data_IF_357544753311
#
_entry.id   IF_357544753311
#
_cell.length_a   1.000
_cell.length_b   1.000
_cell.length_c   1.000
_cell.angle_alpha   90.00
_cell.angle_beta   90.00
_cell.angle_gamma   90.00
#
_symmetry.space_group_name_H-M   'P 1'
#
loop_
_entity.id
_entity.type
_entity.pdbx_description
1 polymer ?
#
# COMPACT_ATOMS: atom_id res chain seq x y z
N UNK A 1 19.02 -24.65 -60.90
CA UNK A 1 17.97 -24.02 -61.46
C UNK A 1 16.57 -24.82 -62.00
N UNK A 2 16.69 -25.33 -63.14
CA UNK A 2 15.05 -25.91 -63.50
C UNK A 2 15.09 -26.99 -63.03
N UNK A 3 15.45 -27.75 -61.99
CA UNK A 3 15.06 -28.79 -61.38
C UNK A 3 14.56 -28.38 -60.68
N UNK A 4 14.51 -27.32 -59.37
CA UNK A 4 13.57 -26.67 -58.19
C UNK A 4 13.05 -25.41 -59.06
N UNK A 5 12.89 -25.42 -59.76
CA UNK A 5 11.58 -24.23 -60.47
C UNK A 5 10.49 -25.50 -61.09
N UNK A 6 10.76 -26.75 -61.45
CA UNK A 6 9.36 -27.57 -61.89
C UNK A 6 9.34 -28.39 -60.22
N UNK A 7 9.52 -28.36 -59.21
CA UNK A 7 9.16 -28.75 -58.11
C UNK A 7 9.98 -30.36 -57.67
N UNK A 8 10.87 -30.64 -58.57
CA UNK A 8 11.54 -31.49 -58.73
C UNK A 8 12.74 -31.73 -57.72
N UNK A 9 13.54 -32.92 -57.33
CA UNK A 9 14.53 -33.09 -56.09
C UNK A 9 16.47 -32.27 -57.19
N UNK A 10 16.89 -31.73 -56.64
CA UNK A 10 17.71 -30.97 -57.46
C UNK A 10 19.23 -32.09 -57.08
N UNK A 11 19.09 -32.57 -55.68
CA UNK A 11 20.14 -33.27 -55.21
C UNK A 11 20.79 -34.38 -56.04
N UNK A 12 20.43 -35.12 -56.98
CA UNK A 12 20.86 -36.51 -57.80
C UNK A 12 21.72 -35.72 -58.69
N UNK A 13 20.97 -34.34 -59.46
CA UNK A 13 22.03 -33.04 -60.58
C UNK A 13 22.79 -32.99 -59.85
N UNK A 14 23.00 -32.41 -58.52
CA UNK A 14 23.98 -31.33 -57.85
C UNK A 14 25.36 -32.81 -57.36
N UNK A 15 25.31 -33.67 -56.76
CA UNK A 15 26.05 -34.46 -55.91
C UNK A 15 27.26 -34.81 -56.76
N UNK A 16 26.75 -35.28 -58.55
CA UNK A 16 28.74 -34.92 -59.25
C UNK A 16 29.57 -34.11 -58.83
N UNK A 17 29.05 -32.98 -58.30
CA UNK A 17 29.51 -31.49 -58.66
C UNK A 17 30.52 -31.11 -57.45
N UNK A 18 30.14 -31.80 -56.17
CA UNK A 18 30.04 -31.68 -55.06
C UNK A 18 30.96 -31.90 -54.56
N UNK A 19 32.32 -32.04 -53.72
CA UNK A 19 33.18 -32.84 -53.22
C UNK A 19 32.71 -33.95 -52.15
N UNK A 20 33.19 -35.25 -52.30
CA UNK A 20 32.41 -35.93 -51.21
C UNK A 20 32.54 -35.46 -49.90
N UNK A 21 31.74 -35.72 -48.85
CA UNK A 21 31.91 -35.41 -48.03
C UNK A 21 32.69 -36.20 -46.51
N UNK A 22 33.11 -35.37 -45.93
CA UNK A 22 34.69 -36.46 -44.66
C UNK A 22 34.23 -36.50 -43.66
N UNK A 23 34.35 -37.56 -42.75
CA UNK A 23 33.85 -37.47 -41.36
C UNK A 23 34.95 -37.54 -40.29
N UNK A 24 35.85 -37.15 -40.89
CA UNK A 24 37.10 -36.17 -39.87
C UNK A 24 37.80 -35.28 -39.88
N UNK A 25 38.42 -35.15 -38.80
CA UNK A 25 39.64 -34.09 -39.17
C UNK A 25 41.09 -34.07 -38.33
N UNK A 26 41.54 -33.57 -38.51
CA UNK A 26 43.28 -34.05 -38.08
C UNK A 26 43.83 -32.91 -36.50
N UNK A 27 43.66 -33.25 -35.84
CA UNK A 27 43.60 -32.48 -35.01
C UNK A 27 45.39 -32.19 -34.58
N UNK A 28 45.62 -31.09 -33.83
CA UNK A 28 47.23 -30.58 -34.25
C UNK A 28 47.77 -30.40 -32.45
N UNK A 29 48.13 -29.94 -32.12
CA UNK A 29 48.92 -29.70 -30.64
C UNK A 29 48.72 -28.37 -30.23
N UNK A 30 48.11 -27.23 -31.51
CA UNK A 30 48.07 -26.15 -30.67
C UNK A 30 46.48 -25.16 -30.41
N UNK A 31 45.78 -26.53 -30.18
CA UNK A 31 44.07 -26.76 -30.34
C UNK A 31 43.82 -26.33 -31.67
N UNK A 32 44.28 -26.84 -32.86
CA UNK A 32 43.55 -26.58 -33.80
C UNK A 32 42.90 -27.91 -34.36
N UNK A 33 41.96 -27.74 -35.04
CA UNK A 33 41.54 -29.19 -36.16
C UNK A 33 41.33 -28.69 -37.59
N UNK A 34 42.09 -29.35 -38.00
CA UNK A 34 41.83 -29.06 -39.91
C UNK A 34 40.80 -29.84 -40.20
N UNK A 35 39.75 -29.53 -40.60
CA UNK A 35 38.74 -30.38 -41.65
C UNK A 35 39.31 -30.38 -43.30
N UNK A 36 39.67 -31.44 -43.83
CA UNK A 36 40.22 -31.58 -45.13
C UNK A 36 39.31 -31.29 -46.15
N UNK A 37 37.91 -31.28 -46.33
CA UNK A 37 36.79 -30.99 -46.91
C UNK A 37 35.76 -30.72 -46.07
N UNK A 38 34.60 -30.84 -46.84
CA UNK A 38 33.12 -30.51 -46.34
C UNK A 38 32.94 -31.45 -45.50
N UNK A 39 32.63 -31.43 -44.05
CA UNK A 39 32.19 -32.07 -43.09
C UNK A 39 31.13 -32.79 -43.27
N UNK A 40 30.32 -33.90 -43.01
CA UNK A 40 29.12 -34.95 -42.77
C UNK A 40 28.79 -34.49 -41.71
N UNK A 41 27.14 -33.72 -41.55
CA UNK A 41 26.57 -32.72 -41.05
C UNK A 41 26.78 -32.39 -39.52
N UNK A 42 26.39 -34.51 -38.90
CA UNK A 42 27.17 -34.96 -37.93
C UNK A 42 27.95 -34.27 -37.09
N UNK A 43 28.91 -34.69 -38.01
CA UNK A 43 30.49 -33.98 -37.44
C UNK A 43 31.11 -32.63 -37.28
N UNK A 44 30.19 -32.16 -38.53
CA UNK A 44 30.14 -30.73 -38.31
C UNK A 44 28.69 -29.74 -37.45
N UNK A 45 28.11 -30.15 -36.97
CA UNK A 45 27.05 -29.99 -36.00
C UNK A 45 27.65 -29.51 -34.45
N UNK A 46 28.57 -30.80 -34.37
CA UNK A 46 28.76 -30.92 -32.90
C UNK A 46 30.41 -30.03 -32.67
N UNK A 47 30.83 -30.24 -34.22
CA UNK A 47 32.33 -29.36 -34.22
C UNK A 47 31.88 -27.58 -34.20
N UNK A 48 30.84 -27.24 -34.99
CA UNK A 48 30.28 -25.98 -34.49
C UNK A 48 30.11 -25.16 -33.56
N UNK A 49 29.68 -25.98 -32.43
CA UNK A 49 29.34 -26.01 -30.49
C UNK A 49 31.15 -26.01 -30.12
N UNK A 50 31.57 -26.90 -30.13
CA UNK A 50 32.64 -27.29 -29.42
C UNK A 50 34.16 -26.57 -29.72
N UNK A 51 34.19 -25.67 -31.24
CA UNK A 51 35.20 -24.91 -31.45
C UNK A 51 34.67 -24.20 -32.03
N UNK A 52 35.56 -22.59 -32.41
CA UNK A 52 35.35 -21.63 -33.11
C UNK A 52 36.10 -22.02 -34.48
N UNK A 53 35.21 -21.44 -35.98
CA UNK A 53 35.92 -21.55 -37.38
C UNK A 53 37.14 -20.45 -37.13
N UNK A 54 38.01 -20.29 -37.19
CA UNK A 54 39.31 -19.48 -37.85
C UNK A 54 39.63 -18.94 -39.26
N UNK A 55 38.91 -20.07 -40.21
CA UNK A 55 39.40 -20.23 -41.79
C UNK A 55 38.69 -20.96 -42.44
N UNK A 56 37.81 -20.63 -43.24
CA UNK A 56 37.37 -21.53 -44.46
C UNK A 56 37.61 -21.04 -45.83
N UNK A 57 38.97 -21.44 -46.06
CA UNK A 57 39.76 -21.87 -47.28
C UNK A 57 39.55 -23.21 -47.94
N UNK A 58 40.42 -23.68 -48.31
CA UNK A 58 40.40 -24.55 -49.16
C UNK A 58 40.59 -26.39 -48.25
N UNK A 59 40.35 -26.01 -46.89
CA UNK A 59 40.45 -26.82 -45.78
C UNK A 59 40.02 -25.81 -44.69
N UNK A 60 39.02 -26.29 -43.99
CA UNK A 60 38.33 -25.70 -43.06
C UNK A 60 38.89 -25.75 -41.80
N UNK A 61 40.21 -24.70 -41.32
CA UNK A 61 40.29 -24.38 -40.02
C UNK A 61 39.59 -24.35 -38.45
N UNK A 62 39.39 -25.05 -37.40
CA UNK A 62 38.67 -24.68 -36.28
C UNK A 62 39.76 -25.13 -35.27
N UNK A 63 39.03 -23.61 -34.00
CA UNK A 63 40.06 -23.78 -32.89
C UNK A 63 39.46 -24.37 -31.72
N UNK A 64 39.59 -24.81 -30.85
CA UNK A 64 39.81 -24.73 -29.46
C UNK A 64 39.80 -23.82 -28.81
N UNK A 65 38.78 -23.49 -27.72
CA UNK A 65 38.60 -22.21 -26.55
C UNK A 65 38.50 -23.24 -25.65
N UNK A 66 38.57 -22.42 -24.24
CA UNK A 66 37.59 -22.50 -23.06
C UNK A 66 36.70 -22.13 -23.30
N UNK A 67 35.71 -20.95 -24.15
CA UNK A 67 34.71 -20.54 -24.25
C UNK A 67 33.66 -21.60 -25.39
N UNK A 68 34.07 -22.04 -25.91
CA UNK A 68 33.68 -22.87 -27.10
C UNK A 68 33.46 -24.29 -26.78
N UNK A 69 34.80 -24.59 -25.71
CA UNK A 69 34.36 -26.15 -25.09
C UNK A 69 33.39 -25.77 -23.92
N UNK A 70 33.15 -24.79 -23.29
CA UNK A 70 32.14 -24.47 -22.10
C UNK A 70 30.79 -24.50 -22.93
N UNK A 71 30.63 -23.81 -24.34
CA UNK A 71 29.52 -23.99 -24.98
C UNK A 71 28.78 -25.00 -25.23
N UNK A 72 29.92 -26.02 -25.60
CA UNK A 72 29.48 -27.75 -25.70
C UNK A 72 28.82 -27.91 -24.69
N UNK A 73 29.42 -27.75 -23.34
CA UNK A 73 29.29 -28.84 -22.03
C UNK A 73 27.66 -28.17 -21.75
N UNK A 74 27.44 -26.92 -21.66
CA UNK A 74 26.17 -25.76 -21.55
C UNK A 74 24.78 -26.26 -22.63
N UNK A 75 25.60 -26.99 -23.94
CA UNK A 75 24.98 -27.44 -24.71
C UNK A 75 24.28 -29.06 -24.25
N UNK A 76 24.88 -29.45 -23.05
CA UNK A 76 24.40 -30.60 -22.75
C UNK A 76 25.97 -31.93 -22.62
N UNK A 77 26.64 -31.76 -23.42
CA UNK A 77 28.09 -32.50 -23.07
C UNK A 77 28.57 -32.97 -22.43
N UNK A 78 29.19 -34.33 -22.34
CA UNK A 78 29.97 -34.10 -21.53
C UNK A 78 31.41 -34.22 -21.60
N UNK A 79 32.31 -34.44 -20.61
CA UNK A 79 33.62 -34.16 -20.92
C UNK A 79 33.89 -35.38 -21.73
N UNK A 80 33.62 -36.58 -21.39
CA UNK A 80 33.77 -37.95 -21.73
C UNK A 80 33.52 -38.28 -22.94
N UNK A 81 31.88 -37.90 -23.34
CA UNK A 81 31.69 -37.83 -24.46
C UNK A 81 32.34 -36.91 -25.65
N UNK A 82 32.80 -36.01 -25.23
CA UNK A 82 33.45 -34.79 -26.10
C UNK A 82 34.86 -35.21 -26.45
N UNK A 83 35.42 -36.04 -25.55
CA UNK A 83 36.34 -36.89 -25.71
C UNK A 83 36.90 -38.07 -26.60
N UNK A 84 35.56 -38.87 -26.43
CA UNK A 84 35.04 -40.29 -27.30
C UNK A 84 34.54 -39.58 -28.58
N UNK A 85 33.69 -38.70 -28.79
CA UNK A 85 33.38 -37.93 -30.13
C UNK A 85 35.15 -37.20 -30.83
N UNK A 86 35.66 -36.87 -30.22
CA UNK A 86 37.19 -36.35 -30.82
C UNK A 86 38.17 -37.38 -31.05
N UNK A 87 37.87 -38.49 -30.38
CA UNK A 87 38.94 -39.88 -30.51
C UNK A 87 37.73 -40.58 -31.74
N UNK A 88 36.86 -40.63 -31.76
CA UNK A 88 36.10 -41.01 -33.31
C UNK A 88 36.65 -40.61 -35.06
N UNK A 89 35.87 -39.33 -34.33
CA UNK A 89 36.50 -38.40 -35.73
C UNK A 89 37.48 -37.95 -35.88
N UNK A 90 38.90 -38.11 -35.54
CA UNK A 90 40.07 -37.73 -35.35
C UNK A 90 41.07 -38.83 -36.18
N UNK A 91 41.64 -38.56 -37.10
CA UNK A 91 42.38 -38.89 -37.86
C UNK A 91 44.22 -38.86 -36.94
N UNK A 92 44.39 -38.20 -36.32
CA UNK A 92 45.15 -37.87 -35.70
C UNK A 92 45.01 -38.73 -33.78
N UNK A 93 45.64 -38.65 -33.30
CA UNK A 93 46.01 -39.13 -31.53
C UNK A 93 44.87 -37.60 -31.26
N UNK A 94 44.63 -37.65 -29.87
CA UNK A 94 43.63 -36.26 -29.42
C UNK A 94 45.13 -35.69 -28.97
N UNK A 95 45.24 -34.28 -29.21
CA UNK A 95 46.80 -33.76 -28.75
C UNK A 95 46.71 -34.05 -26.91
N UNK A 96 47.19 -34.13 -26.08
CA UNK A 96 47.13 -33.77 -24.66
C UNK A 96 46.93 -32.39 -24.18
N UNK A 97 47.44 -31.39 -24.86
CA UNK A 97 46.91 -30.18 -24.51
C UNK A 97 45.13 -29.67 -24.74
N UNK A 98 45.11 -30.90 -25.93
CA UNK A 98 43.56 -30.37 -26.02
C UNK A 98 42.56 -31.27 -24.75
N UNK A 99 42.67 -32.82 -24.61
CA UNK A 99 42.16 -33.31 -23.51
C UNK A 99 42.43 -32.55 -22.17
N UNK A 100 43.73 -32.09 -21.20
CA UNK A 100 43.64 -30.79 -20.43
C UNK A 100 42.56 -29.79 -20.91
N UNK A 101 42.11 -29.04 -21.64
CA UNK A 101 41.77 -28.26 -21.82
C UNK A 101 40.06 -28.60 -21.36
N UNK A 102 39.56 -29.62 -22.13
CA UNK A 102 38.28 -29.97 -21.86
C UNK A 102 38.03 -30.86 -20.26
N UNK A 103 39.51 -31.19 -20.14
CA UNK A 103 39.41 -31.72 -18.55
C UNK A 103 38.61 -30.14 -17.43
N UNK A 104 39.76 -29.36 -17.72
CA UNK A 104 39.50 -28.82 -16.64
C UNK A 104 38.54 -27.57 -17.20
N UNK A 105 38.14 -27.31 -18.18
CA UNK A 105 36.62 -26.47 -18.16
C UNK A 105 35.62 -27.20 -17.31
N UNK A 106 34.98 -28.17 -17.87
CA UNK A 106 34.41 -29.57 -17.45
C UNK A 106 34.62 -29.36 -15.42
N UNK A 107 35.60 -29.48 -15.08
CA UNK A 107 35.92 -29.59 -13.74
C UNK A 107 35.25 -28.35 -12.99
N UNK A 108 35.66 -26.86 -13.67
CA UNK A 108 34.92 -25.95 -13.50
C UNK A 108 33.49 -25.52 -14.17
N UNK A 109 32.76 -25.96 -14.73
CA UNK A 109 31.56 -26.18 -15.32
C UNK A 109 30.02 -26.98 -14.52
N UNK A 110 29.76 -25.98 -14.09
CA UNK A 110 28.16 -26.62 -13.12
C UNK A 110 28.74 -26.40 -11.58
N UNK A 111 29.86 -25.97 -10.85
CA UNK A 111 29.99 -25.74 -9.63
C UNK A 111 29.29 -24.60 -9.47
N UNK A 112 28.71 -23.44 -9.90
CA UNK A 112 28.05 -22.51 -9.67
C UNK A 112 26.47 -23.00 -10.04
N UNK A 113 25.55 -23.40 -9.19
CA UNK A 113 23.97 -23.55 -9.74
C UNK A 113 23.02 -22.93 -9.55
N UNK A 114 21.97 -22.09 -10.16
CA UNK A 114 21.80 -20.92 -10.33
C UNK A 114 19.89 -22.18 -10.63
N UNK A 115 19.40 -21.38 -9.19
CA UNK A 115 17.80 -21.77 -9.62
C UNK A 115 17.17 -20.77 -8.78
N UNK A 116 15.26 -21.03 -9.72
CA UNK A 116 14.16 -20.35 -9.27
C UNK A 116 13.97 -20.45 -7.73
N UNK A 117 14.05 -18.99 -6.66
CA UNK A 117 13.51 -19.19 -5.47
C UNK A 117 12.23 -17.83 -5.69
N UNK A 118 10.66 -17.57 -5.54
CA UNK A 118 10.36 -17.21 -5.70
C UNK A 118 10.35 -15.84 -4.02
N UNK A 119 10.46 -16.98 -3.24
CA UNK A 119 10.55 -16.42 -1.82
C UNK A 119 11.57 -17.55 -0.51
N UNK A 120 11.71 -17.04 0.58
CA UNK A 120 12.52 -17.66 1.69
C UNK A 120 12.06 -17.66 3.23
N UNK A 121 12.32 -18.57 3.58
CA UNK A 121 11.73 -18.49 4.87
C UNK A 121 13.21 -18.73 5.83
N UNK A 122 13.52 -17.64 6.76
CA UNK A 122 14.61 -17.49 7.82
C UNK A 122 14.00 -18.02 9.04
N UNK A 123 14.85 -19.03 9.77
CA UNK A 123 14.31 -19.19 11.04
C UNK A 123 15.93 -19.70 11.69
N UNK A 124 16.04 -19.14 12.86
CA UNK A 124 17.45 -19.52 13.68
C UNK A 124 17.02 -21.06 14.19
N UNK A 125 16.23 -21.67 14.21
CA UNK A 125 15.91 -23.27 15.07
C UNK A 125 16.10 -23.75 13.43
N UNK A 126 16.98 -24.61 13.41
CA UNK A 126 17.15 -25.85 12.18
C UNK A 126 15.41 -26.59 12.43
N UNK A 127 15.81 -27.19 13.51
CA UNK A 127 14.66 -27.90 14.03
C UNK A 127 13.39 -27.94 13.97
N UNK A 128 12.78 -26.35 13.56
CA UNK A 128 11.95 -26.11 13.34
C UNK A 128 11.17 -25.83 11.78
N UNK A 129 12.91 -25.70 10.82
CA UNK A 129 12.56 -25.82 9.85
C UNK A 129 12.56 -27.13 9.11
N UNK A 130 13.32 -28.13 9.78
CA UNK A 130 12.73 -29.59 9.38
C UNK A 130 11.54 -29.78 9.74
N UNK A 131 11.04 -30.00 10.70
CA UNK A 131 9.38 -30.04 10.93
C UNK A 131 8.44 -29.40 10.22
N UNK A 132 9.04 -28.28 9.29
CA UNK A 132 8.18 -27.29 8.44
C UNK A 132 7.93 -28.48 7.25
N UNK A 133 9.26 -29.19 6.56
CA UNK A 133 9.59 -29.90 5.29
C UNK A 133 8.81 -30.38 5.86
N UNK A 134 9.09 -31.75 6.96
CA UNK A 134 8.27 -32.96 6.87
C UNK A 134 6.56 -32.78 6.78
N UNK A 135 6.16 -31.77 7.19
CA UNK A 135 5.06 -32.02 7.35
C UNK A 135 4.11 -31.61 6.06
N UNK A 136 3.54 -32.61 5.49
CA UNK A 136 2.74 -32.85 3.96
C UNK A 136 1.75 -31.58 3.33
N UNK A 137 1.06 -30.92 4.56
CA UNK A 137 0.98 -29.34 4.47
C UNK A 137 1.55 -28.39 3.78
N UNK A 138 2.95 -28.40 3.98
CA UNK A 138 3.76 -27.62 2.92
C UNK A 138 4.34 -27.68 1.51
N UNK A 139 3.69 -29.06 0.92
CA UNK A 139 4.03 -29.52 -0.82
C UNK A 139 3.38 -28.63 -1.57
N UNK A 140 2.21 -28.35 -1.20
CA UNK A 140 2.01 -27.02 -2.23
C UNK A 140 3.02 -25.52 -2.46
N UNK A 141 3.81 -25.74 -1.02
CA UNK A 141 4.35 -24.24 -0.95
C UNK A 141 6.22 -24.49 -2.10
N UNK A 142 6.55 -26.08 -2.47
CA UNK A 142 7.71 -25.93 -3.08
C UNK A 142 8.70 -26.20 -2.36
N UNK A 143 9.12 -26.03 -1.16
CA UNK A 143 10.09 -25.77 -0.29
C UNK A 143 11.06 -26.70 -0.62
N UNK A 144 12.56 -26.02 -0.64
CA UNK A 144 13.71 -26.53 -0.66
C UNK A 144 14.98 -26.25 0.40
N UNK A 145 15.23 -26.75 0.96
CA UNK A 145 16.49 -26.59 1.81
C UNK A 145 17.63 -25.74 1.22
N UNK A 146 17.72 -24.51 1.98
CA UNK A 146 19.45 -23.82 1.22
C UNK A 146 20.24 -23.99 2.39
N UNK A 147 20.30 -24.10 3.50
CA UNK A 147 21.13 -23.89 4.48
C UNK A 147 20.29 -24.06 5.78
N UNK A 148 20.86 -24.33 6.66
CA UNK A 148 20.17 -24.61 7.97
C UNK A 148 19.47 -23.54 8.60
N UNK A 149 19.25 -22.73 8.37
CA UNK A 149 18.90 -21.88 8.68
C UNK A 149 17.77 -21.08 7.72
N UNK A 150 17.84 -21.34 6.39
CA UNK A 150 17.62 -20.88 5.75
C UNK A 150 16.50 -22.08 4.32
N UNK A 151 15.29 -21.66 4.43
CA UNK A 151 13.97 -22.45 3.07
C UNK A 151 14.07 -21.41 1.90
N UNK A 152 14.34 -22.20 0.70
CA UNK A 152 13.40 -21.14 -0.60
C UNK A 152 12.15 -22.01 -0.78
N UNK A 153 11.50 -21.34 -1.64
CA UNK A 153 9.75 -21.90 -1.46
C UNK A 153 9.95 -21.03 -3.30
N UNK A 154 9.23 -22.06 -3.93
CA UNK A 154 8.61 -21.53 -5.15
C UNK A 154 7.01 -20.53 -5.14
N UNK A 155 6.89 -21.12 -3.57
CA UNK A 155 5.29 -19.82 -3.60
C UNK A 155 5.82 -18.37 -3.35
N UNK A 156 5.15 -17.30 -4.07
CA UNK A 156 5.08 -16.21 -3.67
C UNK A 156 4.79 -15.81 -2.29
N UNK A 157 5.63 -14.22 -1.76
CA UNK A 157 5.99 -14.32 -0.44
C UNK A 157 4.60 -14.46 0.21
N UNK A 158 3.37 -13.77 -0.30
CA UNK A 158 2.16 -13.86 0.18
C UNK A 158 1.22 -15.04 0.49
N UNK A 159 1.55 -16.13 -0.27
CA UNK A 159 1.14 -17.23 -0.28
C UNK A 159 1.69 -18.28 0.77
N UNK A 160 3.17 -18.11 0.44
CA UNK A 160 4.06 -18.91 1.77
C UNK A 160 3.91 -18.37 3.46
N UNK A 161 3.39 -17.06 3.22
CA UNK A 161 2.94 -16.31 4.71
C UNK A 161 1.49 -17.08 4.87
N UNK A 162 1.11 -16.80 3.93
CA UNK A 162 -0.73 -17.40 4.65
C UNK A 162 -0.60 -19.06 4.27
N UNK A 163 0.09 -20.05 3.72
CA UNK A 163 0.58 -20.80 3.84
C UNK A 163 0.62 -21.53 5.24
N UNK A 164 2.15 -21.14 5.67
CA UNK A 164 2.65 -21.22 6.97
C UNK A 164 1.31 -20.60 8.03
N UNK A 165 1.08 -19.63 8.11
CA UNK A 165 -0.01 -19.41 9.16
C UNK A 165 -1.33 -20.04 8.95
N UNK A 166 -1.24 -20.89 8.28
CA UNK A 166 -2.79 -21.88 8.29
C UNK A 166 -1.92 -23.21 8.68
N UNK A 167 -0.64 -23.32 9.14
CA UNK A 167 -0.12 -24.61 9.27
C UNK A 167 0.02 -24.55 11.16
N UNK A 168 -0.19 -23.40 11.61
CA UNK A 168 -0.34 -22.95 12.52
C UNK A 168 1.15 -21.92 13.17
N UNK A 169 2.02 -21.64 12.77
CA UNK A 169 3.43 -21.04 12.05
C UNK A 169 2.88 -19.90 12.61
N UNK A 170 3.82 -18.78 12.81
CA UNK A 170 3.80 -17.28 13.35
C UNK A 170 4.85 -16.67 12.32
N UNK A 171 5.14 -16.35 11.04
CA UNK A 171 5.84 -15.73 10.25
C UNK A 171 5.67 -14.36 9.75
N UNK A 172 6.86 -13.90 10.53
CA UNK A 172 6.95 -12.28 10.65
C UNK A 172 7.20 -12.22 8.12
N UNK A 173 6.69 -11.30 7.80
CA UNK A 173 7.16 -10.43 6.62
C UNK A 173 8.29 -10.28 6.49
N UNK A 174 9.56 -10.17 5.98
CA UNK A 174 10.56 -9.72 5.48
C UNK A 174 10.47 -8.50 4.55
N UNK A 175 11.62 -7.72 4.44
CA UNK A 175 11.49 -6.44 3.50
C UNK A 175 12.49 -6.77 2.14
N UNK A 176 12.58 -6.80 1.04
CA UNK A 176 14.04 -6.89 0.14
C UNK A 176 14.96 -6.60 0.51
N UNK A 177 15.09 -5.68 1.77
CA UNK A 177 16.58 -5.38 2.53
C UNK A 177 16.80 -6.32 3.87
N UNK A 178 15.84 -7.23 4.43
CA UNK A 178 15.65 -8.42 5.47
C UNK A 178 15.34 -7.93 6.41
N UNK A 179 14.72 -6.54 6.71
CA UNK A 179 13.76 -5.94 7.64
C UNK A 179 12.36 -6.38 8.06
N UNK A 180 12.64 -6.47 8.94
CA UNK A 180 11.36 -7.14 9.39
C UNK A 180 9.73 -6.40 9.29
N UNK A 181 9.24 -6.49 8.30
CA UNK A 181 7.80 -5.96 8.07
C UNK A 181 6.51 -6.38 9.06
N UNK A 182 6.35 -5.32 10.12
CA UNK A 182 4.87 -5.44 10.71
C UNK A 182 4.20 -4.68 10.07
N UNK A 183 3.29 -5.82 9.32
CA UNK A 183 2.05 -6.00 8.71
C UNK A 183 1.10 -5.38 9.99
N UNK A 184 0.76 -4.32 10.30
CA UNK A 184 -0.48 -4.10 11.14
C UNK A 184 -1.30 -3.80 10.12
N UNK A 185 -2.50 -5.07 10.29
CA UNK A 185 -3.91 -5.31 9.64
C UNK A 185 -4.45 -4.14 9.29
N UNK A 186 -4.50 -3.83 7.94
CA UNK A 186 -5.53 -2.68 7.44
C UNK A 186 -6.59 -2.53 8.23
N UNK A 187 -7.18 -2.40 9.39
CA UNK A 187 -8.24 -2.13 9.98
C UNK A 187 -8.81 -1.24 8.51
N UNK A 188 -10.12 -1.78 7.80
CA UNK A 188 -11.09 -1.47 6.92
C UNK A 188 -11.76 -0.21 7.55
N UNK A 189 -10.70 0.99 7.50
CA UNK A 189 -11.43 2.29 8.27
C UNK A 189 -12.51 2.43 6.70
N UNK A 190 -13.57 3.44 7.12
CA UNK A 190 -14.78 3.49 6.30
C UNK A 190 -14.02 4.48 5.41
N UNK A 191 -13.81 4.76 4.40
CA UNK A 191 -13.55 6.16 3.83
C UNK A 191 -14.04 7.34 4.68
N UNK A 192 -13.08 8.11 4.48
CA UNK A 192 -13.79 9.60 4.79
C UNK A 192 -15.38 10.36 4.49
N UNK A 193 -16.06 10.20 5.08
CA UNK A 193 -17.38 10.37 4.60
C UNK A 193 -17.48 12.02 3.75
N UNK A 194 -17.32 12.22 2.46
CA UNK A 194 -17.65 13.41 1.37
C UNK A 194 -18.51 14.08 1.59
N UNK A 195 -18.40 15.35 1.64
CA UNK A 195 -19.32 16.20 1.96
C UNK A 195 -20.58 15.91 1.09
N UNK A 196 -21.61 16.14 1.61
CA UNK A 196 -22.71 15.99 0.73
C UNK A 196 -22.57 17.02 -0.40
N UNK A 197 -23.15 16.56 -2.14
CA UNK A 197 -22.71 17.55 -2.71
C UNK A 197 -24.14 18.78 -2.84
N UNK A 198 -24.07 19.94 -2.59
CA UNK A 198 -25.10 20.80 -3.13
C UNK A 198 -26.70 20.14 -3.78
N UNK A 199 -27.32 20.47 -3.72
CA UNK A 199 -28.84 20.11 -4.71
C UNK A 199 -29.18 21.23 -5.23
N UNK A 200 -29.45 21.13 -7.07
CA UNK A 200 -29.51 22.46 -7.64
C UNK A 200 -30.86 23.20 -7.03
N UNK A 201 -31.26 22.68 -6.34
CA UNK A 201 -33.02 23.38 -6.22
C UNK A 201 -33.31 23.86 -5.24
N UNK A 202 -32.38 24.83 -4.69
CA UNK A 202 -33.03 25.34 -3.47
C UNK A 202 -34.47 25.81 -3.14
N UNK A 203 -34.67 26.31 -1.68
CA UNK A 203 -35.63 26.63 -1.74
C UNK A 203 -35.98 27.67 -2.70
N UNK A 204 -37.81 27.86 -3.07
CA UNK A 204 -38.11 28.98 -4.28
C UNK A 204 -38.29 29.99 -3.24
N UNK A 205 -37.61 31.20 -4.07
CA UNK A 205 -37.23 32.72 -3.66
C UNK A 205 -38.42 32.95 -2.53
N UNK A 206 -38.43 33.68 -1.63
CA UNK A 206 -39.05 34.19 -0.77
C UNK A 206 -40.16 35.12 -1.40
N UNK A 207 -41.29 35.15 -1.02
CA UNK A 207 -42.42 36.33 -1.93
C UNK A 207 -42.41 37.76 -0.97
N UNK A 208 -42.95 38.89 -1.62
CA UNK A 208 -42.74 40.21 -1.27
C UNK A 208 -43.07 40.56 -0.38
N UNK A 209 -44.28 39.46 0.18
CA UNK A 209 -44.12 39.48 2.13
C UNK A 209 -43.65 39.42 3.01
N UNK A 210 -42.83 37.96 2.81
CA UNK A 210 -41.78 37.58 3.86
C UNK A 210 -40.35 38.57 3.48
N UNK A 211 -40.51 39.36 2.23
CA UNK A 211 -39.06 39.63 2.43
C UNK A 211 -39.62 41.04 2.95
N UNK A 212 -40.64 41.56 2.91
CA UNK A 212 -40.90 42.66 3.87
C UNK A 212 -40.64 42.67 5.09
N UNK A 213 -41.27 41.34 5.79
CA UNK A 213 -41.29 41.13 7.22
C UNK A 213 -39.94 41.20 7.68
N UNK A 214 -39.09 40.37 6.94
CA UNK A 214 -37.60 40.54 7.11
C UNK A 214 -36.72 41.87 7.31
N UNK A 215 -37.01 42.58 6.04
CA UNK A 215 -36.71 43.83 6.06
C UNK A 215 -37.00 44.96 7.14
N UNK A 216 -38.27 44.44 7.73
CA UNK A 216 -39.10 45.88 9.19
C UNK A 216 -38.38 44.62 10.31
N UNK A 217 -37.93 43.53 10.37
CA UNK A 217 -37.00 42.92 11.50
C UNK A 217 -35.64 43.51 11.38
N UNK A 218 -34.57 43.30 10.02
CA UNK A 218 -33.26 44.24 9.93
C UNK A 218 -33.59 45.72 10.58
N UNK A 219 -34.67 46.41 10.24
CA UNK A 219 -35.03 47.60 10.17
C UNK A 219 -35.20 48.06 12.01
N UNK A 220 -35.57 47.34 12.62
CA UNK A 220 -35.92 47.52 13.67
C UNK A 220 -34.57 47.03 14.93
N UNK A 221 -33.96 46.01 14.41
CA UNK A 221 -32.90 45.45 15.37
C UNK A 221 -31.42 46.73 14.51
N UNK A 222 -31.46 47.04 13.68
CA UNK A 222 -30.47 48.53 13.63
C UNK A 222 -30.92 49.68 14.44
N UNK A 223 -32.08 49.75 14.57
CA UNK A 223 -32.74 51.46 15.09
C UNK A 223 -32.60 50.56 16.76
N UNK A 224 -32.54 49.62 17.05
CA UNK A 224 -32.32 49.01 18.47
C UNK A 224 -30.66 49.50 18.85
N UNK A 225 -30.00 48.83 18.18
CA UNK A 225 -28.43 48.95 17.90
C UNK A 225 -28.04 50.50 17.77
N UNK A 226 -28.47 51.38 17.19
CA UNK A 226 -27.84 52.78 17.10
C UNK A 226 -28.40 53.65 18.23
N UNK A 227 -29.26 53.25 18.97
CA UNK A 227 -30.01 53.67 19.89
C UNK A 227 -28.37 54.11 20.85
N UNK A 228 -28.12 55.67 21.13
CA UNK A 228 -27.56 56.41 22.59
C UNK A 228 -27.84 56.29 24.01
N UNK A 229 -27.95 55.23 24.58
CA UNK A 229 -28.31 55.43 25.87
C UNK A 229 -27.69 56.79 26.89
N UNK A 230 -28.78 57.48 27.68
CA UNK A 230 -28.81 59.09 28.69
C UNK A 230 -28.97 58.46 29.69
N UNK A 231 -27.53 58.43 30.45
CA UNK A 231 -27.57 58.64 32.02
C UNK A 231 -28.06 60.03 32.15
N UNK A 232 -29.20 59.83 34.07
CA UNK A 232 -28.47 61.08 34.54
C UNK A 232 -29.16 60.53 36.15
N UNK A 233 -27.85 60.29 36.91
CA UNK A 233 -27.77 60.42 38.18
C UNK A 233 -28.93 61.03 39.13
N UNK A 234 -28.26 60.23 39.84
CA UNK A 234 -28.00 60.47 41.38
C UNK A 234 -29.16 61.10 41.81
N UNK A 235 -29.14 60.94 43.41
CA UNK A 235 -28.99 61.77 44.49
C UNK A 235 -30.41 61.15 45.67
N UNK A 236 -29.71 60.58 46.98
CA UNK A 236 -29.57 61.02 48.32
C UNK A 236 -30.88 60.58 48.71
N UNK A 237 -30.56 60.33 50.01
CA UNK A 237 -29.40 60.48 51.05
C UNK A 237 -29.52 59.44 52.27
N UNK A 238 -28.61 58.77 52.73
CA UNK A 238 -28.18 58.39 54.02
C UNK A 238 -28.93 57.22 54.83
N UNK A 239 -27.92 56.30 55.33
CA UNK A 239 -28.33 55.34 56.09
C UNK A 239 -27.94 53.84 56.36
N UNK A 240 -26.19 53.68 56.26
CA UNK A 240 -25.75 52.70 57.25
C UNK A 240 -26.09 51.50 57.03
N UNK A 241 -25.74 50.95 55.94
CA UNK A 241 -24.97 49.65 56.36
C UNK A 241 -24.93 48.77 55.11
N UNK A 242 -23.98 48.23 54.62
CA UNK A 242 -23.52 46.97 54.08
C UNK A 242 -23.61 46.91 52.39
N UNK A 243 -22.15 47.68 51.61
CA UNK A 243 -21.87 47.43 50.48
C UNK A 243 -21.73 46.26 49.67
N UNK A 244 -22.62 45.48 48.64
CA UNK A 244 -21.98 44.73 47.56
C UNK A 244 -22.96 44.75 46.37
N UNK A 245 -22.28 45.83 45.27
CA UNK A 245 -22.63 45.15 43.74
C UNK A 245 -22.96 43.82 43.92
N UNK A 246 -24.39 43.26 43.40
CA UNK A 246 -24.62 41.71 42.69
C UNK A 246 -25.74 41.13 43.51
N UNK A 247 -26.62 41.32 44.40
CA UNK A 247 -27.12 40.74 44.37
C UNK A 247 -28.58 40.04 43.88
N UNK A 248 -28.13 38.56 43.73
CA UNK A 248 -29.32 38.01 43.01
C UNK A 248 -30.88 38.31 43.02
N UNK A 249 -32.12 38.62 42.21
CA UNK A 249 -33.34 38.97 42.02
C UNK A 249 -33.51 37.40 42.75
N UNK A 250 -34.20 37.65 44.24
CA UNK A 250 -35.40 36.01 44.70
C UNK A 250 -36.63 36.61 44.37
N UNK A 251 -37.07 35.74 43.09
CA UNK A 251 -38.60 35.45 42.89
C UNK A 251 -38.71 34.17 43.36
N UNK A 252 -40.75 34.33 43.65
CA UNK A 252 -41.33 33.30 43.99
C UNK A 252 -41.40 31.78 42.88
N UNK A 253 -41.03 30.93 43.18
CA UNK A 253 -41.29 29.65 42.07
C UNK A 253 -42.17 29.99 41.33
N UNK A 254 -43.75 30.12 41.67
CA UNK A 254 -44.66 30.43 40.56
C UNK A 254 -44.35 31.72 40.18
N UNK A 255 -43.55 33.07 40.29
CA UNK A 255 -43.44 33.95 39.76
C UNK A 255 -42.00 33.94 38.33
N UNK A 256 -41.26 33.02 39.22
CA UNK A 256 -39.95 32.66 38.43
C UNK A 256 -40.64 31.99 37.13
N UNK A 257 -41.86 30.39 37.28
CA UNK A 257 -41.68 29.85 36.34
C UNK A 257 -43.09 30.85 35.21
N UNK A 258 -43.62 32.13 36.03
CA UNK A 258 -44.67 32.55 34.97
C UNK A 258 -43.83 33.40 33.92
N UNK A 259 -42.56 33.68 34.20
CA UNK A 259 -41.82 34.91 34.20
C UNK A 259 -40.96 34.19 32.77
N UNK A 260 -40.17 33.17 33.47
CA UNK A 260 -39.84 31.66 32.28
C UNK A 260 -40.58 31.65 30.79
N UNK A 261 -41.85 31.30 31.32
CA UNK A 261 -42.96 30.90 30.46
C UNK A 261 -43.38 32.23 29.31
N UNK A 262 -43.72 33.26 30.08
CA UNK A 262 -43.83 34.49 29.07
C UNK A 262 -43.03 34.90 28.40
N UNK A 263 -41.72 34.77 28.61
CA UNK A 263 -40.53 34.77 27.93
C UNK A 263 -40.04 33.92 26.57
N UNK A 264 -40.71 32.50 26.99
CA UNK A 264 -40.59 31.52 25.95
C UNK A 264 -41.75 31.42 24.95
N UNK A 265 -42.84 32.72 25.34
CA UNK A 265 -43.79 32.59 24.05
C UNK A 265 -43.56 33.89 23.53
N UNK A 266 -42.68 34.65 23.97
CA UNK A 266 -42.41 36.28 23.10
C UNK A 266 -41.21 35.89 22.90
N UNK A 267 -40.59 35.47 22.77
CA UNK A 267 -39.20 34.80 22.53
C UNK A 267 -37.83 36.03 23.13
N UNK A 268 -38.66 36.88 24.54
CA UNK A 268 -37.54 37.57 25.35
C UNK A 268 -36.27 36.89 26.52
N UNK A 269 -35.11 37.59 26.17
CA UNK A 269 -34.47 37.30 26.84
C UNK A 269 -34.37 37.17 29.09
N UNK A 270 -34.33 36.21 29.37
CA UNK A 270 -34.17 36.94 30.46
C UNK A 270 -33.33 36.76 31.50
N UNK A 271 -32.62 37.43 32.34
CA UNK A 271 -31.37 37.12 33.64
C UNK A 271 -31.80 35.90 34.69
N UNK A 272 -31.33 35.42 34.67
CA UNK A 272 -31.74 33.92 35.88
C UNK A 272 -30.32 33.58 36.88
N UNK A 273 -30.47 33.72 38.41
CA UNK A 273 -30.20 33.18 38.93
C UNK A 273 -30.09 31.57 39.08
N UNK A 274 -28.79 30.93 38.62
CA UNK A 274 -29.04 29.06 38.87
C UNK A 274 -27.77 28.67 40.08
N UNK A 275 -28.65 27.67 40.86
CA UNK A 275 -27.19 26.84 41.27
C UNK A 275 -27.47 25.44 40.48
N UNK A 276 -26.08 25.45 40.51
CA UNK A 276 -25.47 23.85 39.86
C UNK A 276 -26.16 22.89 40.61
N UNK A 277 -25.35 21.27 40.34
CA UNK A 277 -25.41 20.56 41.33
C UNK A 277 -24.84 20.30 42.39
N UNK A 278 -23.34 21.07 42.70
CA UNK A 278 -22.71 21.27 43.61
C UNK A 278 -22.84 22.08 44.38
N UNK A 279 -23.93 23.17 44.31
CA UNK A 279 -24.44 24.09 44.99
C UNK A 279 -23.53 25.58 44.60
N UNK A 280 -22.92 25.45 43.54
CA UNK A 280 -22.55 26.94 43.32
C UNK A 280 -23.61 27.74 42.62
N UNK A 281 -23.51 28.86 43.01
CA UNK A 281 -24.67 30.24 42.30
C UNK A 281 -23.99 31.09 41.07
N UNK A 282 -24.71 30.60 40.04
CA UNK A 282 -24.00 31.50 38.82
C UNK A 282 -25.30 32.20 38.30
N UNK A 283 -25.42 33.21 37.80
CA UNK A 283 -26.02 34.30 36.88
C UNK A 283 -25.82 34.07 35.77
N UNK A 284 -27.11 33.94 34.76
CA UNK A 284 -27.09 33.60 33.36
C UNK A 284 -27.92 34.47 32.55
N UNK A 285 -27.79 34.91 31.31
CA UNK A 285 -28.80 35.05 30.51
C UNK A 285 -29.31 34.49 29.49
N UNK A 286 -30.59 33.70 29.67
CA UNK A 286 -31.28 32.79 28.90
C UNK A 286 -31.87 33.12 27.85
N UNK A 287 -32.62 32.79 27.00
CA UNK A 287 -33.43 33.10 25.81
C UNK A 287 -34.27 32.11 25.49
N UNK A 288 -35.24 31.96 26.97
CA UNK A 288 -36.14 30.71 26.56
C UNK A 288 -37.19 30.36 25.55
N UNK A 289 -37.08 28.67 25.22
CA UNK A 289 -37.30 27.98 24.03
C UNK A 289 -38.42 27.37 24.25
N UNK A 290 -38.61 26.68 24.95
CA UNK A 290 -39.04 25.51 25.81
C UNK A 290 -39.72 25.82 27.25
N UNK A 291 -40.76 25.40 27.99
CA UNK A 291 -40.93 25.50 29.58
C UNK A 291 -41.71 23.94 29.64
N UNK A 292 -41.16 23.01 30.08
CA UNK A 292 -42.25 21.53 30.28
C UNK A 292 -40.82 20.47 31.18
N UNK A 293 -42.33 20.15 31.75
CA UNK A 293 -41.93 18.78 33.01
C UNK A 293 -41.13 19.56 34.26
N UNK A 294 -41.17 20.84 34.68
CA UNK A 294 -40.30 21.84 35.81
C UNK A 294 -38.85 21.81 35.03
N UNK A 295 -38.64 22.27 33.94
CA UNK A 295 -37.20 22.35 33.45
C UNK A 295 -37.53 23.10 32.12
N UNK A 296 -36.43 24.48 32.14
CA UNK A 296 -36.41 25.59 30.98
C UNK A 296 -35.52 25.25 29.96
N UNK A 297 -35.77 24.77 28.95
CA UNK A 297 -34.77 24.67 27.63
C UNK A 297 -34.71 26.00 27.00
N UNK A 298 -32.91 26.86 26.30
CA UNK A 298 -33.00 28.01 26.76
C UNK A 298 -31.99 27.91 26.08
N UNK A 299 -31.27 29.18 24.80
CA UNK A 299 -30.26 29.57 24.58
C UNK A 299 -29.32 30.54 25.76
N UNK A 300 -28.47 29.96 26.24
CA UNK A 300 -27.69 30.87 27.16
C UNK A 300 -26.48 31.59 26.78
N UNK A 301 -27.04 32.95 26.90
CA UNK A 301 -25.84 34.00 26.08
C UNK A 301 -24.43 33.88 26.50
N UNK A 302 -24.67 33.27 28.18
CA UNK A 302 -23.11 32.91 28.93
C UNK A 302 -22.29 32.65 28.36
N UNK A 303 -23.07 31.41 28.30
CA UNK A 303 -22.34 29.93 27.72
C UNK A 303 -22.36 29.77 26.31
N UNK A 304 -23.09 30.07 25.64
CA UNK A 304 -22.91 29.91 24.09
C UNK A 304 -23.45 29.19 23.68
N UNK A 305 -24.63 28.66 24.09
CA UNK A 305 -25.05 26.97 23.81
C UNK A 305 -26.29 27.07 24.49
N UNK A 306 -26.80 25.79 23.72
CA UNK A 306 -28.70 25.73 24.09
C UNK A 306 -28.36 24.88 25.20
N UNK A 307 -29.25 25.24 27.02
CA UNK A 307 -29.12 24.49 28.21
C UNK A 307 -30.70 24.19 28.31
N UNK A 308 -30.59 23.11 29.18
CA UNK A 308 -31.96 22.80 29.76
C UNK A 308 -31.28 23.17 31.52
N UNK A 309 -32.11 23.62 32.40
CA UNK A 309 -32.17 24.18 33.54
C UNK A 309 -33.45 23.97 34.56
N UNK A 310 -33.18 23.08 35.44
CA UNK A 310 -34.19 23.01 36.38
C UNK A 310 -34.92 24.10 37.12
N UNK A 311 -35.81 23.86 36.97
CA UNK A 311 -36.88 25.37 37.20
C UNK A 311 -36.82 25.94 39.07
N UNK A 312 -36.61 24.65 39.77
CA UNK A 312 -36.59 24.85 41.39
C UNK A 312 -35.29 25.03 41.52
N UNK A 313 -34.43 25.11 40.88
CA UNK A 313 -32.85 25.45 40.97
C UNK A 313 -32.72 27.12 40.93
N UNK A 314 -33.64 27.67 40.50
CA UNK A 314 -33.62 28.64 39.94
C UNK A 314 -33.72 29.87 40.56
N UNK A 315 -33.04 30.54 41.29
CA UNK A 315 -33.21 31.49 42.76
C UNK A 315 -33.74 32.47 42.65
N UNK A 316 -34.23 33.09 41.52
CA UNK A 316 -34.86 33.90 40.80
C UNK A 316 -34.54 34.74 39.37
N UNK A 317 -35.65 34.90 38.97
CA UNK A 317 -36.08 35.62 38.02
C UNK A 317 -36.29 37.11 37.42
N UNK A 318 -35.47 37.58 36.40
CA UNK A 318 -35.62 38.91 35.81
C UNK A 318 -36.08 39.44 34.78
N UNK A 319 -36.43 39.97 34.08
CA UNK A 319 -36.87 40.74 32.62
C UNK A 319 -35.85 41.33 32.62
N UNK A 320 -35.28 41.16 30.99
CA UNK A 320 -34.26 42.58 30.85
C UNK A 320 -35.12 43.82 30.15
N UNK A 321 -34.36 44.66 31.11
CA UNK A 321 -35.86 46.08 30.09
C UNK A 321 -35.21 46.57 29.12
N UNK A 322 -36.25 46.45 28.46
CA UNK A 322 -36.42 46.90 27.28
C UNK A 322 -36.02 48.26 27.54
N UNK A 323 -35.27 49.18 26.17
CA UNK A 323 -35.13 50.75 26.24
C UNK A 323 -33.68 51.53 27.22
N UNK A 324 -32.85 51.64 26.42
CA UNK A 324 -33.46 53.11 25.19
C UNK A 324 -32.67 52.28 23.81
N UNK A 325 -33.39 52.63 22.48
CA UNK A 325 -33.95 53.60 21.81
C UNK A 325 -35.44 52.64 20.83
#
# INVERSE_FOLDING_TARGET
GRALLAGGDPAPLLAPLLPEPVDHVLLQADLTAVAPGPLRRALADVLAVLADVESKGGATVYRFTPGSVRRALDAGHTAVDLQAFLTEHSRTPVPQPLSYLIDDVARRHGHLRVGAASSYVRCDDDGMLNEILADKRSAGLGLRRLAPTVLAAQAEPGALLDGLRGMGYAPAAESRTGDVLVSRADAHRTPARSAPVPVPDGPPVPDATLLGAALRAIRAGDAAATAVRKEPAASGTSGSAGGAAGALPRTSAAETLATVQAAALTGSAVWIGYVNADGAASQRVIAPVRVEGGFVTGYDHTADEVRTYALHRITGVAELAEDQV
#
